data_IF_068929561674
#
_entry.id   IF_068929561674
#
_cell.length_a   1.000
_cell.length_b   1.000
_cell.length_c   1.000
_cell.angle_alpha   90.00
_cell.angle_beta   90.00
_cell.angle_gamma   90.00
#
_symmetry.space_group_name_H-M   'P 1'
#
loop_
_entity.id
_entity.type
_entity.pdbx_description
1 polymer ?
#
# COMPACT_ATOMS: atom_id res chain seq x y z
N UNK A 1 -4.03 -8.73 5.59
CA UNK A 1 -3.38 -9.00 6.05
C UNK A 1 -2.14 -8.90 6.36
N UNK A 2 -1.34 -9.48 7.61
CA UNK A 2 0.05 -8.76 8.11
C UNK A 2 1.09 -9.47 6.61
N UNK A 3 0.49 -10.54 6.11
CA UNK A 3 1.14 -10.64 4.86
C UNK A 3 1.07 -10.44 3.47
N UNK A 4 0.27 -9.32 2.96
CA UNK A 4 0.47 -8.14 2.46
C UNK A 4 1.28 -7.88 1.60
N UNK A 5 2.14 -7.53 2.46
CA UNK A 5 3.22 -6.12 2.38
C UNK A 5 4.93 -7.59 1.71
N UNK A 6 4.80 -8.56 2.74
CA UNK A 6 5.80 -8.97 1.71
C UNK A 6 5.59 -10.05 0.57
N UNK A 7 3.97 -10.05 0.38
CA UNK A 7 3.75 -10.66 -0.70
C UNK A 7 3.55 -10.23 -1.85
N UNK A 8 2.82 -9.00 -2.44
CA UNK A 8 2.80 -8.14 -2.82
C UNK A 8 4.14 -7.79 -3.38
N UNK A 9 5.26 -7.22 -2.77
CA UNK A 9 6.74 -7.21 -2.82
C UNK A 9 7.70 -8.59 -3.78
N UNK A 10 7.14 -9.77 -3.41
CA UNK A 10 7.89 -11.04 -3.68
C UNK A 10 7.76 -10.52 -5.76
N UNK A 11 6.85 -10.53 -6.31
CA UNK A 11 6.60 -10.56 -7.84
C UNK A 11 7.03 -9.08 -8.80
N UNK A 12 7.22 -8.36 -7.70
CA UNK A 12 8.17 -7.13 -8.25
C UNK A 12 9.41 -7.14 -8.71
N UNK A 13 10.49 -6.69 -9.34
CA UNK A 13 11.28 -6.48 -9.77
C UNK A 13 12.22 -5.38 -9.39
N UNK A 14 11.89 -5.01 -8.43
CA UNK A 14 12.64 -3.51 -7.75
C UNK A 14 12.01 -3.87 -6.51
N UNK A 15 12.76 -3.66 -5.30
CA UNK A 15 12.82 -3.17 -4.18
C UNK A 15 11.17 -2.56 -3.20
N UNK A 16 10.21 -2.53 -2.61
CA UNK A 16 9.08 -2.09 -2.36
C UNK A 16 9.79 -1.59 -1.05
N UNK A 17 9.97 -0.46 -0.49
CA UNK A 17 9.71 0.19 0.31
C UNK A 17 8.19 0.73 1.04
N UNK A 18 8.05 0.56 2.38
CA UNK A 18 6.93 0.33 3.07
C UNK A 18 6.92 1.04 4.10
N UNK A 19 5.64 2.31 4.53
CA UNK A 19 5.86 2.67 5.43
C UNK A 19 5.32 2.20 6.81
N UNK A 20 6.05 2.06 8.14
CA UNK A 20 5.95 1.29 9.21
C UNK A 20 5.66 1.95 10.63
N UNK A 21 4.94 2.10 11.75
CA UNK A 21 5.07 2.71 13.10
C UNK A 21 6.57 2.73 13.69
N UNK A 22 6.61 3.91 13.91
CA UNK A 22 8.11 3.74 14.31
C UNK A 22 8.53 2.79 15.76
N UNK A 23 7.32 2.47 16.51
CA UNK A 23 7.92 1.34 17.77
C UNK A 23 7.94 0.36 17.08
N UNK A 24 7.61 -0.09 16.02
CA UNK A 24 8.23 -1.06 15.54
C UNK A 24 9.40 -1.55 15.13
N UNK A 25 10.13 -0.10 15.15
CA UNK A 25 11.53 -0.33 14.78
C UNK A 25 12.43 0.00 15.76
N UNK A 26 11.85 0.07 17.38
CA UNK A 26 12.41 -0.17 18.78
C UNK A 26 12.77 -1.64 19.09
N UNK A 27 11.90 -2.63 18.70
CA UNK A 27 12.64 -4.15 18.82
C UNK A 27 13.56 -4.19 18.24
N UNK A 28 14.72 -4.62 18.63
CA UNK A 28 15.86 -5.31 18.12
C UNK A 28 15.86 -5.85 17.04
N UNK A 29 15.45 -7.28 16.95
CA UNK A 29 15.02 -8.43 15.76
C UNK A 29 14.14 -8.26 14.81
N UNK A 30 13.05 -7.24 15.62
CA UNK A 30 12.12 -7.27 14.47
C UNK A 30 12.37 -6.03 14.01
N UNK A 31 12.45 -5.13 14.17
CA UNK A 31 12.96 -3.46 13.93
C UNK A 31 14.74 -3.42 12.65
N UNK A 32 15.59 -5.02 13.50
CA UNK A 32 16.39 -5.34 11.92
C UNK A 32 15.99 -5.64 10.73
N UNK A 33 14.87 -6.48 10.99
CA UNK A 33 13.57 -7.43 9.44
C UNK A 33 13.11 -6.32 8.84
N UNK A 34 12.37 -5.82 9.13
CA UNK A 34 11.89 -4.70 8.63
C UNK A 34 12.44 -3.35 7.96
N UNK A 35 13.56 -3.44 8.84
CA UNK A 35 14.78 -2.24 7.75
C UNK A 35 15.42 -3.17 6.94
N UNK A 36 15.68 -4.26 6.99
CA UNK A 36 16.23 -5.22 5.33
C UNK A 36 15.39 -5.02 4.48
N UNK A 37 13.41 -5.60 4.86
CA UNK A 37 12.79 -4.93 3.78
C UNK A 37 12.32 -3.39 3.41
N UNK A 38 13.00 -2.65 3.70
CA UNK A 38 13.32 -1.31 2.82
C UNK A 38 11.89 -0.13 3.32
N UNK A 39 11.70 -0.63 4.80
CA UNK A 39 10.58 -0.34 5.46
C UNK A 39 11.44 0.80 6.54
N UNK A 40 10.37 2.18 6.06
CA UNK A 40 11.15 3.07 6.73
C UNK A 40 10.08 3.81 8.05
N UNK A 41 10.49 4.49 8.90
CA UNK A 41 9.76 4.89 10.25
C UNK A 41 8.40 5.81 9.85
N UNK A 42 7.24 5.67 10.27
CA UNK A 42 6.72 7.00 10.16
C UNK A 42 5.78 7.22 11.25
N UNK A 43 5.79 8.76 12.24
CA UNK A 43 4.51 8.70 13.32
C UNK A 43 3.25 8.27 12.92
N UNK A 44 2.25 8.00 13.68
CA UNK A 44 0.93 7.57 13.29
C UNK A 44 0.15 8.77 13.80
N UNK A 45 -0.56 9.59 12.93
CA UNK A 45 -1.75 10.40 13.89
C UNK A 45 -1.83 11.77 13.73
N UNK A 46 -0.92 12.58 13.08
CA UNK A 46 -0.70 13.76 12.66
C UNK A 46 -0.63 13.30 11.13
N UNK A 47 -0.82 14.94 10.37
CA UNK A 47 -0.40 15.06 8.83
C UNK A 47 1.23 14.57 9.29
N UNK A 48 1.80 13.61 8.88
CA UNK A 48 3.33 13.66 9.28
C UNK A 48 4.20 13.90 8.13
N UNK A 49 4.47 15.69 7.87
CA UNK A 49 4.96 16.40 6.69
C UNK A 49 6.48 14.89 6.80
N UNK A 50 7.20 15.02 8.35
CA UNK A 50 7.92 14.05 7.83
C UNK A 50 8.14 12.61 6.95
N UNK A 51 7.02 12.02 7.17
CA UNK A 51 6.50 10.68 6.48
C UNK A 51 6.61 10.83 5.00
N UNK A 52 5.47 12.09 4.69
CA UNK A 52 5.41 12.09 2.95
C UNK A 52 6.58 12.58 2.63
N UNK A 53 7.35 13.58 2.76
CA UNK A 53 9.01 13.64 2.35
C UNK A 53 9.75 12.60 2.48
N UNK A 54 9.89 11.67 3.42
CA UNK A 54 10.73 10.20 2.90
C UNK A 54 9.75 9.43 1.89
N UNK A 55 8.67 9.78 1.68
CA UNK A 55 7.93 9.00 0.93
C UNK A 55 8.16 9.35 -0.38
N UNK A 56 8.11 10.82 -0.29
CA UNK A 56 8.95 11.33 -1.96
C UNK A 56 10.33 11.02 -2.06
N UNK A 57 11.17 11.32 -1.15
CA UNK A 57 12.49 11.05 -1.38
C UNK A 57 12.57 9.06 -1.74
N UNK A 58 11.95 8.53 -1.55
CA UNK A 58 12.03 6.57 -1.74
C UNK A 58 11.39 7.05 -3.16
N UNK A 59 10.64 7.50 -4.07
CA UNK A 59 9.87 8.11 -5.07
C UNK A 59 11.39 8.12 -6.14
N UNK A 60 11.54 9.47 -5.65
CA UNK A 60 12.62 10.05 -6.28
C UNK A 60 13.71 9.35 -6.65
N UNK A 61 14.50 8.22 -5.53
CA UNK A 61 15.76 7.27 -6.09
C UNK A 61 14.84 6.32 -6.96
N UNK A 62 13.86 6.25 -7.14
CA UNK A 62 13.29 5.46 -8.62
C UNK A 62 12.54 4.38 -8.16
N UNK A 63 12.74 4.17 -6.58
CA UNK A 63 11.87 2.90 -5.75
C UNK A 63 10.73 3.10 -5.89
N UNK A 64 10.11 1.68 -5.47
CA UNK A 64 8.95 1.05 -5.02
C UNK A 64 8.29 1.95 -3.87
N UNK A 65 7.13 2.83 -3.72
CA UNK A 65 6.13 3.19 -2.39
C UNK A 65 5.25 1.96 -2.43
N UNK A 66 5.47 0.85 -1.19
CA UNK A 66 3.88 0.43 -1.28
C UNK A 66 3.10 1.12 -0.10
N UNK A 67 1.60 1.11 -1.04
CA UNK A 67 0.85 1.73 0.19
C UNK A 67 -0.42 1.42 0.66
N UNK A 68 -1.10 0.95 1.40
CA UNK A 68 -2.62 0.41 1.73
C UNK A 68 -3.47 1.87 1.78
N UNK A 69 -3.93 2.16 0.54
CA UNK A 69 -4.99 3.33 0.95
C UNK A 69 -5.89 3.76 1.81
N UNK A 70 -6.12 2.70 2.26
CA UNK A 70 -7.44 2.61 3.76
C UNK A 70 -6.74 2.76 4.94
N UNK A 71 -5.15 3.11 4.62
CA UNK A 71 -4.56 3.69 6.32
C UNK A 71 -4.31 2.82 7.23
N UNK A 72 -5.24 1.52 7.89
CA UNK A 72 -5.64 0.78 8.41
C UNK A 72 -5.96 -0.56 7.56
N UNK A 73 -5.58 -1.54 8.64
CA UNK A 73 -6.09 -2.64 8.04
C UNK A 73 -7.61 -2.91 8.42
N UNK A 74 -8.19 -3.89 7.50
CA UNK A 74 -9.95 -4.02 7.45
C UNK A 74 -9.75 -5.22 8.40
N UNK A 75 -10.86 -4.99 9.55
CA UNK A 75 -11.47 -6.05 10.22
C UNK A 75 -12.42 -6.98 9.63
N UNK A 76 -13.10 -6.60 9.05
CA UNK A 76 -14.45 -6.87 8.58
C UNK A 76 -14.32 -8.08 7.21
N UNK A 77 -12.82 -7.81 6.12
CA UNK A 77 -12.77 -7.98 5.36
C UNK A 77 -13.44 -7.22 3.96
N UNK A 78 -13.93 -6.08 4.19
CA UNK A 78 -14.42 -5.38 3.40
C UNK A 78 -13.42 -3.96 3.21
N UNK A 79 -13.53 -3.62 1.70
CA UNK A 79 -12.95 -2.17 1.44
C UNK A 79 -13.54 -1.43 2.04
N UNK A 80 -12.54 -0.02 2.56
CA UNK A 80 -12.65 1.28 3.23
C UNK A 80 -12.30 2.11 2.53
N UNK A 81 -12.93 3.09 2.93
CA UNK A 81 -12.62 4.65 1.85
C UNK A 81 -10.95 4.87 2.61
N UNK A 82 -10.47 5.22 1.10
CA UNK A 82 -9.50 5.55 0.83
C UNK A 82 -9.28 6.93 1.71
N UNK A 83 -7.50 6.68 2.27
CA UNK A 83 -7.49 8.02 2.77
C UNK A 83 -6.54 9.04 1.65
N UNK A 84 -6.85 10.53 1.96
CA UNK A 84 -6.33 11.53 0.79
C UNK A 84 -4.45 11.01 0.72
N UNK A 85 -4.12 10.47 1.14
CA UNK A 85 -2.83 10.73 1.15
C UNK A 85 -1.90 10.23 -0.02
N UNK A 86 -2.65 8.99 -0.34
CA UNK A 86 -2.44 8.16 -1.52
C UNK A 86 -2.21 9.46 -3.18
N UNK A 87 -3.41 9.94 -2.88
CA UNK A 87 -3.66 10.67 -3.90
C UNK A 87 -2.28 12.26 -3.98
N UNK A 88 -2.78 12.96 -2.54
CA UNK A 88 -1.19 13.73 -2.33
C UNK A 88 0.29 13.08 -2.80
N UNK A 89 0.32 11.78 -2.51
CA UNK A 89 1.92 11.72 -2.71
C UNK A 89 2.21 11.16 -4.25
N UNK A 90 0.88 10.88 -4.73
CA UNK A 90 1.38 10.74 -6.31
C UNK A 90 1.24 12.73 -6.76
N UNK A 91 0.72 13.06 -6.37
CA UNK A 91 0.41 14.64 -7.17
C UNK A 91 1.66 15.10 -6.93
N UNK A 92 2.36 14.89 -6.10
CA UNK A 92 3.89 15.76 -5.27
C UNK A 92 4.90 15.29 -5.92
N UNK A 93 4.72 13.76 -5.95
CA UNK A 93 5.97 12.94 -6.68
C UNK A 93 5.93 13.17 -8.14
N UNK A 94 4.88 13.06 -8.83
CA UNK A 94 4.69 12.92 -9.79
C UNK A 94 4.63 11.10 -10.70
N UNK A 95 5.01 10.32 -9.44
CA UNK A 95 5.24 9.10 -10.06
C UNK A 95 3.84 8.22 -10.05
N UNK A 96 3.15 7.43 -11.20
CA UNK A 96 2.19 6.64 -11.73
C UNK A 96 1.90 5.68 -10.14
N UNK A 97 0.41 5.27 -10.43
CA UNK A 97 0.29 4.87 -8.93
C UNK A 97 -0.32 3.27 -9.97
N UNK A 98 0.19 2.03 -9.46
CA UNK A 98 0.11 0.76 -10.15
C UNK A 98 -1.14 0.35 -8.98
N UNK A 99 -2.82 0.60 -9.10
CA UNK A 99 -3.45 -0.45 -7.99
C UNK A 99 -3.52 -2.11 -7.85
N UNK A 100 -3.44 -2.54 -7.12
CA UNK A 100 -3.02 -4.03 -6.77
C UNK A 100 -3.67 -4.53 -5.80
N UNK A 101 -4.45 -5.94 -5.56
CA UNK A 101 -5.14 -6.05 -5.36
C UNK A 101 -4.82 -7.98 -4.72
N UNK A 102 -4.70 -8.61 -3.83
CA UNK A 102 -4.51 -9.69 -2.78
C UNK A 102 -5.81 -10.44 -2.61
N UNK A 103 -5.87 -11.83 -2.79
CA UNK A 103 -7.20 -11.97 -2.11
C UNK A 103 -6.39 -14.01 -1.57
N UNK A 104 -6.66 -13.84 0.03
CA UNK A 104 -6.41 -15.75 0.57
C UNK A 104 -5.17 -15.17 1.67
N UNK A 105 -4.91 -13.82 1.81
CA UNK A 105 -3.93 -13.98 3.01
C UNK A 105 -4.54 -14.15 4.04
N UNK A 106 -5.69 -13.34 4.59
CA UNK A 106 -6.06 -13.15 5.52
C UNK A 106 -6.42 -15.32 6.50
N UNK A 107 -6.29 -15.93 5.36
CA UNK A 107 -6.28 -17.34 5.30
C UNK A 107 -5.11 -18.71 6.10
N UNK A 108 -3.77 -17.58 5.83
CA UNK A 108 -2.72 -17.46 5.39
C UNK A 108 -2.55 -18.03 7.16
N UNK A 109 -2.28 -19.08 7.68
CA UNK A 109 -2.12 -20.05 9.18
C UNK A 109 -3.43 -19.97 10.24
N UNK A 110 -4.49 -20.14 9.51
CA UNK A 110 -5.61 -19.73 10.25
C UNK A 110 -6.25 -21.45 10.18
N UNK A 111 -6.09 -22.65 9.54
CA UNK A 111 -6.14 -24.10 9.47
C UNK A 111 -5.36 -25.34 9.57
N UNK A 112 -4.24 -24.63 10.31
CA UNK A 112 -3.50 -26.04 10.49
C UNK A 112 -2.50 -26.60 9.33
N UNK A 113 -2.17 -25.35 8.60
CA UNK A 113 -0.61 -25.90 7.84
C UNK A 113 -0.87 -25.71 6.05
N UNK A 114 -2.23 -25.76 6.18
CA UNK A 114 -2.33 -25.46 4.12
C UNK A 114 -2.54 -24.21 4.32
N UNK A 115 -1.48 -23.86 3.15
CA UNK A 115 -1.05 -22.62 2.37
C UNK A 115 -2.33 -22.43 1.26
N UNK A 116 -3.41 -21.08 1.90
CA UNK A 116 -4.49 -21.27 0.87
C UNK A 116 -4.28 -20.82 -0.26
N UNK A 117 -4.76 -20.94 -1.45
CA UNK A 117 -4.33 -20.34 -2.78
C UNK A 117 -4.55 -18.82 -3.07
N UNK A 118 -3.16 -17.72 -3.08
CA UNK A 118 -3.10 -16.56 -3.04
C UNK A 118 -3.55 -16.01 -4.33
N UNK A 119 -3.82 -15.11 -4.95
CA UNK A 119 -3.77 -14.41 -5.96
C UNK A 119 -3.70 -12.73 -5.72
N UNK A 120 -2.48 -11.85 -6.43
CA UNK A 120 -2.48 -11.19 -6.73
C UNK A 120 -2.50 -10.90 -8.33
N UNK A 121 -3.33 -9.72 -8.13
CA UNK A 121 -3.63 -9.06 -9.39
C UNK A 121 -3.09 -7.20 -9.42
N UNK A 122 -2.61 -6.75 -10.44
CA UNK A 122 -1.56 -5.57 -10.55
C UNK A 122 -2.43 -5.47 -11.98
N UNK A 123 -3.01 -3.72 -11.75
CA UNK A 123 -3.73 -3.18 -12.69
C UNK A 123 -2.71 -1.92 -13.02
N UNK A 124 -3.56 -1.38 -14.48
CA UNK A 124 -2.91 -0.40 -15.24
C UNK A 124 -2.05 0.99 -14.59
N UNK A 125 -1.05 1.27 -14.57
CA UNK A 125 -0.63 2.63 -14.30
C UNK A 125 -1.12 3.74 -14.07
N UNK A 126 -1.71 4.52 -13.09
CA UNK A 126 -2.84 5.90 -12.88
C UNK A 126 -1.87 6.78 -13.01
N UNK A 127 -2.04 7.91 -13.59
CA UNK A 127 -0.95 9.19 -13.08
C UNK A 127 -2.31 10.22 -13.02
N UNK A 128 -1.74 11.24 -11.74
CA UNK A 128 -2.83 12.30 -11.47
C UNK A 128 -2.43 13.88 -11.79
N UNK A 129 -3.16 14.00 -12.91
CA UNK A 129 -3.32 14.70 -13.77
C UNK A 129 -3.88 16.10 -13.18
N UNK A 130 -4.51 16.27 -11.39
CA UNK A 130 -4.91 17.41 -11.51
C UNK A 130 -3.91 18.63 -11.05
N UNK A 131 -4.69 19.47 -10.31
CA UNK A 131 -4.34 20.84 -9.51
C UNK A 131 -3.34 19.61 -7.74
N UNK A 132 -2.18 19.80 -8.03
CA UNK A 132 -1.75 19.53 -6.03
C UNK A 132 -1.99 19.92 -5.26
N UNK A 133 -2.48 21.03 -5.50
CA UNK A 133 -3.86 22.06 -4.57
C UNK A 133 -4.48 21.58 -3.95
N UNK A 134 -5.54 21.26 -4.82
CA UNK A 134 -7.13 20.82 -4.57
C UNK A 134 -7.36 19.73 -3.98
N UNK A 135 -7.90 19.92 -2.66
CA UNK A 135 -8.14 18.62 -2.21
C UNK A 135 -9.08 17.88 -2.46
N UNK A 136 -9.96 18.26 -3.39
CA UNK A 136 -11.15 17.36 -3.69
C UNK A 136 -10.97 16.67 -5.30
N UNK A 137 -9.53 16.95 -6.03
CA UNK A 137 -9.10 16.68 -6.59
C UNK A 137 -8.46 15.60 -6.19
N UNK A 138 -7.32 15.68 -4.99
CA UNK A 138 -6.73 14.58 -4.64
C UNK A 138 -7.69 13.65 -3.78
N UNK A 139 -8.25 13.88 -3.34
CA UNK A 139 -9.51 12.90 -2.58
C UNK A 139 -9.88 12.06 -3.53
N UNK A 140 -10.69 12.57 -4.97
CA UNK A 140 -11.18 11.90 -6.09
C UNK A 140 -10.08 10.67 -6.89
N UNK A 141 -9.27 11.06 -7.21
CA UNK A 141 -8.17 10.34 -7.32
C UNK A 141 -7.83 9.01 -6.43
N UNK A 142 -7.67 9.46 -5.27
CA UNK A 142 -7.24 8.29 -4.53
C UNK A 142 -8.84 7.01 -4.60
N UNK A 143 -10.11 7.77 -4.38
CA UNK A 143 -11.21 6.71 -4.40
C UNK A 143 -11.13 6.06 -5.94
N UNK A 144 -10.87 7.24 -6.80
CA UNK A 144 -10.38 6.24 -8.24
C UNK A 144 -10.01 4.66 -7.96
N UNK A 145 -8.32 4.94 -7.70
CA UNK A 145 -7.36 3.97 -7.27
C UNK A 145 -7.93 2.95 -6.58
N UNK A 146 -9.44 3.08 -5.45
CA UNK A 146 -9.90 2.44 -4.86
C UNK A 146 -11.07 1.68 -5.54
N UNK A 147 -11.93 2.52 -6.69
CA UNK A 147 -12.62 1.62 -7.44
C UNK A 147 -11.84 0.67 -8.40
N UNK A 148 -11.04 0.74 -8.81
CA UNK A 148 -9.75 -0.09 -9.35
C UNK A 148 -9.38 -1.32 -8.73
N UNK A 149 -9.35 -1.13 -7.35
CA UNK A 149 -8.91 -2.47 -6.18
C UNK A 149 -10.39 -3.07 -6.20
N UNK A 150 -11.34 -2.33 -5.91
CA UNK A 150 -12.39 -3.03 -5.88
C UNK A 150 -12.79 -3.70 -7.01
N UNK A 151 -12.61 -3.60 -8.08
CA UNK A 151 -13.25 -3.99 -9.50
C UNK A 151 -11.92 -5.26 -9.99
N UNK A 152 -10.89 -5.08 -9.32
CA UNK A 152 -9.99 -6.21 -9.39
C UNK A 152 -10.10 -7.08 -8.39
N UNK A 153 -10.85 -6.99 -7.08
CA UNK A 153 -11.23 -7.92 -6.31
C UNK A 153 -12.51 -8.77 -6.58
N UNK A 154 -13.33 -8.51 -7.30
CA UNK A 154 -14.73 -8.91 -7.94
C UNK A 154 -14.39 -9.66 -9.23
N UNK A 155 -13.09 -9.27 -9.82
CA UNK A 155 -12.46 -10.19 -11.11
C UNK A 155 -11.75 -11.52 -10.54
N UNK A 156 -10.83 -11.02 -9.34
CA UNK A 156 -10.38 -12.30 -8.92
C UNK A 156 -11.21 -13.11 -7.99
N UNK A 157 -12.08 -13.16 -7.41
CA UNK A 157 -13.34 -13.75 -6.49
C UNK A 157 -14.24 -14.69 -7.54
N UNK A 158 -14.22 -13.69 -8.82
CA UNK A 158 -15.23 -14.85 -10.02
C UNK A 158 -14.11 -15.78 -10.46
N UNK A 159 -12.78 -15.70 -10.66
CA UNK A 159 -11.98 -17.02 -10.78
C UNK A 159 -11.39 -17.93 -9.85
N UNK A 160 -12.39 -17.99 -8.56
CA UNK A 160 -12.24 -18.24 -7.66
C UNK A 160 -13.27 -19.76 -7.48
#
# INVERSE_FOLDING_TARGET
>A
SNWDPPLLATFLPRPVSYMAKIELFEHPIFGAAIRRCHAFPVKRGAADRGAIKAAINVLKQGRVLGLFPEGTRSKDGRLHKAEAGVGLLAAMSGAPVVPACIVGTDRIMQHGGFLPKLRIMYGEPMHFTGDKRDKEQLAAFSQEIMAHIAAMREEIEKIS
#
